data_IF_795292691292
#
_entry.id   IF_795292691292
#
_cell.length_a   1.000
_cell.length_b   1.000
_cell.length_c   1.000
_cell.angle_alpha   90.00
_cell.angle_beta   90.00
_cell.angle_gamma   90.00
#
_symmetry.space_group_name_H-M   'P 1'
#
loop_
_entity.id
_entity.type
_entity.pdbx_description
1 polymer ?
#
# COMPACT_ATOMS: atom_id res chain seq x y z
N UNK A 1 12.41 2.33 -9.33
CA UNK A 1 12.64 0.82 -8.62
C UNK A 1 11.11 0.71 -7.83
N UNK A 2 10.57 -0.40 -8.00
CA UNK A 2 9.48 -0.78 -7.86
C UNK A 2 9.20 -1.78 -6.73
N UNK A 3 8.67 -0.97 -5.87
CA UNK A 3 8.26 -1.84 -4.24
C UNK A 3 7.07 -2.22 -3.95
N UNK A 4 6.79 -4.07 -3.70
CA UNK A 4 5.70 -4.76 -3.87
C UNK A 4 4.94 -4.85 -2.02
N UNK A 5 4.25 -4.29 -1.56
CA UNK A 5 4.06 -3.89 -0.73
C UNK A 5 2.26 -4.74 -0.50
N UNK A 6 1.73 -5.46 0.69
CA UNK A 6 0.47 -5.36 0.61
C UNK A 6 0.00 -4.54 1.90
N UNK A 7 -0.94 -4.29 2.04
CA UNK A 7 -1.89 -3.24 3.32
C UNK A 7 -1.56 -3.89 4.80
N UNK A 8 -2.07 -5.28 4.59
CA UNK A 8 -2.31 -5.69 6.16
C UNK A 8 -1.72 -7.03 5.71
N UNK A 9 -0.56 -8.02 6.38
CA UNK A 9 -0.20 -9.10 5.99
C UNK A 9 -1.11 -10.45 6.90
N UNK A 10 -0.89 -11.17 6.02
CA UNK A 10 -1.39 -12.42 6.72
C UNK A 10 -3.04 -12.38 6.62
N UNK A 11 -3.52 -12.07 5.71
CA UNK A 11 -4.86 -12.10 5.44
C UNK A 11 -5.58 -12.98 4.44
N UNK A 12 -4.65 -12.94 3.05
CA UNK A 12 -4.53 -13.93 2.12
C UNK A 12 -3.82 -14.40 1.69
N UNK A 13 -3.57 -15.36 0.99
CA UNK A 13 -2.22 -15.74 0.06
C UNK A 13 -2.20 -15.05 -1.03
N UNK A 14 -1.19 -14.31 -1.12
CA UNK A 14 -0.85 -13.47 -1.24
C UNK A 14 0.83 -13.87 -2.15
N UNK A 15 1.22 -13.19 -3.53
CA UNK A 15 2.28 -12.78 -4.37
C UNK A 15 3.94 -12.54 -3.30
N UNK A 16 4.23 -13.07 -3.21
CA UNK A 16 5.70 -12.74 -2.64
C UNK A 16 5.57 -10.75 -2.95
N UNK A 17 5.58 -10.09 -1.54
CA UNK A 17 5.32 -9.11 -0.99
C UNK A 17 6.86 -8.80 -0.74
N UNK A 18 7.46 -7.22 -0.91
CA UNK A 18 8.52 -6.97 -0.22
C UNK A 18 8.58 -6.86 1.46
N UNK A 19 7.76 -6.11 1.36
CA UNK A 19 6.89 -5.26 2.85
C UNK A 19 5.45 -5.26 3.36
N UNK A 20 4.71 -5.77 4.09
CA UNK A 20 3.33 -5.18 5.01
C UNK A 20 3.43 -3.99 5.27
N UNK A 21 2.46 -3.02 4.97
CA UNK A 21 2.29 -1.82 5.99
C UNK A 21 1.97 -1.99 7.21
N UNK A 22 1.21 -3.31 7.37
CA UNK A 22 0.83 -3.66 8.62
C UNK A 22 0.78 -5.38 8.84
N UNK A 23 1.21 -5.65 9.97
CA UNK A 23 1.90 -7.16 9.82
C UNK A 23 0.61 -8.10 10.68
N UNK A 24 -0.67 -7.97 10.34
CA UNK A 24 -1.74 -8.44 10.76
C UNK A 24 -2.94 -7.17 11.27
N UNK A 25 -3.29 -7.17 12.82
CA UNK A 25 -4.56 -6.55 12.67
C UNK A 25 -3.82 -5.14 13.09
N UNK A 26 -5.19 -4.17 12.79
CA UNK A 26 -4.73 -3.19 12.96
C UNK A 26 -5.38 -2.68 14.09
N UNK A 27 -4.55 -1.54 15.06
CA UNK A 27 -5.45 -1.79 16.72
C UNK A 27 -6.71 -1.11 16.80
N UNK A 28 -6.38 0.17 15.99
CA UNK A 28 -7.86 0.85 15.99
C UNK A 28 -7.90 1.82 13.79
N UNK A 29 -8.57 0.71 13.59
CA UNK A 29 -9.09 1.45 12.33
C UNK A 29 -9.61 2.88 11.75
N UNK A 30 -9.53 3.32 12.86
CA UNK A 30 -10.07 4.72 12.54
C UNK A 30 -8.97 5.94 13.10
N UNK A 31 -8.04 5.61 13.87
CA UNK A 31 -6.89 6.54 14.08
C UNK A 31 -6.32 6.68 13.14
N UNK A 32 -7.26 7.45 11.93
CA UNK A 32 -6.28 8.20 10.90
C UNK A 32 -4.75 8.38 11.23
N UNK A 33 -4.53 9.42 12.06
CA UNK A 33 -2.86 10.02 12.15
C UNK A 33 -2.60 9.62 12.71
N UNK A 34 -2.46 7.56 13.28
CA UNK A 34 -1.51 6.81 13.69
C UNK A 34 -1.28 5.81 11.94
N UNK A 35 -2.29 5.70 11.49
CA UNK A 35 -1.98 4.83 10.37
C UNK A 35 -1.25 5.73 9.07
N UNK A 36 -1.62 7.29 9.28
CA UNK A 36 -0.67 7.80 8.21
C UNK A 36 0.16 8.08 8.20
N UNK A 37 0.89 8.22 9.74
CA UNK A 37 2.02 8.24 9.92
C UNK A 37 2.85 7.54 10.04
N UNK A 38 2.41 5.57 9.94
CA UNK A 38 3.08 4.80 10.02
C UNK A 38 3.33 4.42 8.31
N UNK A 39 2.14 4.31 7.70
CA UNK A 39 2.14 4.35 5.86
C UNK A 39 3.38 5.53 5.86
N UNK A 40 3.70 6.35 5.92
CA UNK A 40 4.30 7.65 5.42
C UNK A 40 5.56 7.14 6.19
N UNK A 41 6.12 6.37 7.35
CA UNK A 41 7.16 5.86 7.45
C UNK A 41 7.72 4.81 6.84
N UNK A 42 6.85 3.87 6.76
CA UNK A 42 7.12 2.83 5.68
C UNK A 42 7.52 3.18 4.22
N UNK A 43 6.69 4.00 3.68
CA UNK A 43 7.21 4.57 1.93
C UNK A 43 8.18 5.10 2.25
N UNK A 44 8.30 6.27 3.09
CA UNK A 44 9.59 6.88 3.68
C UNK A 44 11.42 6.41 3.35
N UNK A 45 10.77 5.32 3.82
CA UNK A 45 11.74 4.37 4.33
C UNK A 45 12.67 3.16 3.04
N UNK A 46 11.48 3.16 2.05
CA UNK A 46 11.71 2.56 0.87
C UNK A 46 11.90 3.50 0.28
N UNK A 47 11.82 5.00 -0.13
CA UNK A 47 12.13 5.42 -1.11
C UNK A 47 13.43 5.43 -1.29
N UNK A 48 13.88 5.49 -3.03
CA UNK A 48 15.29 6.01 -3.02
C UNK A 48 15.04 7.62 -3.18
N UNK A 49 16.46 8.11 -3.16
CA UNK A 49 17.01 9.74 -3.13
C UNK A 49 15.60 10.43 -3.95
N UNK A 50 15.54 9.83 -5.20
CA UNK A 50 14.25 10.58 -6.10
C UNK A 50 13.13 10.15 -6.50
N UNK A 51 12.23 10.26 -5.76
CA UNK A 51 11.01 10.15 -5.00
C UNK A 51 10.16 9.73 -6.38
N UNK A 52 10.57 10.80 -7.52
CA UNK A 52 9.79 10.67 -8.79
C UNK A 52 9.94 9.57 -9.60
N UNK A 53 10.80 8.54 -9.19
CA UNK A 53 11.56 7.33 -9.89
C UNK A 53 10.52 6.14 -9.27
N UNK A 54 10.24 6.16 -7.95
CA UNK A 54 9.92 5.02 -7.58
C UNK A 54 8.10 4.36 -7.80
N UNK A 55 7.74 3.29 -7.69
CA UNK A 55 6.85 3.14 -8.19
C UNK A 55 6.18 1.67 -7.02
N UNK A 56 5.13 1.92 -6.38
CA UNK A 56 4.39 1.28 -5.18
C UNK A 56 3.36 0.68 -5.75
N UNK A 57 3.48 -1.45 -5.67
CA UNK A 57 2.82 -1.88 -6.06
C UNK A 57 2.19 -2.52 -4.72
N UNK A 58 0.89 -2.14 -4.08
CA UNK A 58 0.37 -2.14 -3.11
C UNK A 58 -0.98 -3.36 -3.50
N UNK A 59 -1.00 -4.52 -2.86
CA UNK A 59 -2.01 -5.37 -2.51
C UNK A 59 -2.82 -5.13 -1.85
N UNK A 60 -4.42 -5.23 -1.89
CA UNK A 60 -5.31 -4.56 -1.25
C UNK A 60 -5.84 -5.61 -0.24
N UNK A 61 -5.58 -5.82 1.05
CA UNK A 61 -5.99 -6.62 1.55
C UNK A 61 -6.43 -6.95 3.22
N UNK A 62 -7.49 -5.54 2.84
CA UNK A 62 -8.36 -5.32 4.15
C UNK A 62 -8.47 -3.82 4.37
N UNK A 63 -8.26 -3.22 5.48
CA UNK A 63 -9.01 -1.96 5.59
C UNK A 63 -8.64 -1.01 5.00
N UNK A 64 -9.53 -0.41 4.70
CA UNK A 64 -10.26 0.84 3.82
C UNK A 64 -9.36 1.63 3.86
N UNK A 65 -9.19 2.28 5.13
CA UNK A 65 -8.52 3.42 5.98
C UNK A 65 -6.78 3.50 5.56
N UNK A 66 -6.51 2.31 5.66
CA UNK A 66 -4.59 1.94 5.04
C UNK A 66 -4.60 2.07 3.82
N UNK A 67 -6.05 1.73 3.00
CA UNK A 67 -5.50 2.20 0.88
C UNK A 67 -5.69 3.07 0.88
N UNK A 68 -6.67 3.87 1.45
CA UNK A 68 -6.85 5.47 1.29
C UNK A 68 -5.63 6.67 1.83
N UNK A 69 -5.05 6.06 3.31
CA UNK A 69 -3.75 6.27 3.72
C UNK A 69 -2.54 6.23 2.73
N UNK A 70 -2.35 5.35 1.83
CA UNK A 70 -1.17 4.93 1.17
C UNK A 70 -1.63 5.93 -0.10
N UNK A 71 -3.10 6.11 -0.52
CA UNK A 71 -2.98 7.13 -1.42
C UNK A 71 -2.89 8.12 -1.33
N UNK A 72 -2.91 9.18 0.04
CA UNK A 72 -2.62 10.13 0.69
C UNK A 72 -1.39 10.39 0.61
N UNK A 73 -0.57 9.42 0.99
CA UNK A 73 0.70 9.47 1.50
C UNK A 73 1.56 9.74 -0.42
N UNK A 74 1.10 8.88 -1.02
CA UNK A 74 1.67 8.81 -2.39
C UNK A 74 1.32 10.38 -2.82
N UNK A 75 0.55 10.60 -2.42
CA UNK A 75 -0.32 12.36 -3.32
C UNK A 75 0.84 13.29 -3.09
N UNK A 76 1.60 13.46 -1.53
CA UNK A 76 2.28 14.10 -0.97
C UNK A 76 3.37 13.57 -1.46
N UNK A 77 3.70 12.85 -1.42
CA UNK A 77 5.21 12.41 -1.90
C UNK A 77 5.52 12.53 -3.36
N UNK A 78 4.40 12.80 -4.08
CA UNK A 78 4.64 12.94 -6.24
C UNK A 78 4.95 11.40 -6.79
N UNK A 79 4.87 10.35 -5.72
CA UNK A 79 4.84 8.61 -6.40
C UNK A 79 3.55 8.17 -6.50
N UNK A 80 4.36 7.18 -8.03
CA UNK A 80 3.23 6.58 -8.42
C UNK A 80 2.55 5.30 -7.85
N UNK A 81 1.45 5.30 -7.91
CA UNK A 81 0.82 3.87 -6.87
C UNK A 81 0.18 2.79 -7.58
N UNK A 82 0.40 1.90 -7.97
CA UNK A 82 -0.68 0.54 -8.46
C UNK A 82 -0.99 -0.29 -7.08
N UNK A 83 -2.82 -0.23 -7.55
CA UNK A 83 -3.76 -0.70 -6.25
C UNK A 83 -3.72 -2.47 -6.93
N UNK A 84 -3.42 -3.22 -6.15
CA UNK A 84 -4.79 -4.62 -6.86
C UNK A 84 -5.27 -4.91 -6.16
N UNK A 85 -6.27 -5.23 -6.30
CA UNK A 85 -7.72 -5.46 -6.31
C UNK A 85 -7.74 -7.11 -6.73
N UNK A 86 -8.19 -7.38 -5.57
CA UNK A 86 -8.68 -9.36 -5.81
C UNK A 86 -10.23 -9.05 -6.09
N UNK A 87 -10.09 -10.12 -7.32
CA UNK A 87 -11.69 -10.00 -8.08
C UNK A 87 -12.20 -11.66 -7.69
N UNK A 88 -12.80 -11.80 -7.33
CA UNK A 88 -13.20 -12.91 -6.54
C UNK A 88 -14.29 -13.69 -8.05
N UNK A 89 -14.70 -12.93 -8.66
CA UNK A 89 -15.20 -14.26 -10.12
C UNK A 89 -14.18 -14.64 -11.18
N UNK A 90 -13.20 -14.10 -10.66
CA UNK A 90 -11.70 -14.68 -11.95
C UNK A 90 -10.70 -14.86 -10.65
N UNK A 91 -10.72 -14.89 -9.75
CA UNK A 91 -9.45 -15.07 -8.59
C UNK A 91 -8.75 -15.23 -8.89
N UNK A 92 -8.35 -13.36 -9.08
CA UNK A 92 -7.02 -12.85 -9.88
C UNK A 92 -7.19 -11.42 -9.43
N UNK A 93 -6.49 -10.94 -9.37
CA UNK A 93 -5.72 -9.21 -8.94
C UNK A 93 -5.96 -8.50 -10.34
N UNK A 94 -6.41 -7.40 -10.34
CA UNK A 94 -6.88 -6.16 -10.88
C UNK A 94 -6.04 -5.33 -10.59
N UNK A 95 -5.02 -4.79 -11.72
CA UNK A 95 -4.37 -3.55 -11.46
C UNK A 95 -5.65 -2.36 -11.61
N UNK A 96 -5.13 -0.98 -10.41
CA UNK A 96 -5.89 -0.05 -10.72
C UNK A 96 -4.42 1.41 -9.95
N UNK A 97 -4.09 1.86 -11.85
CA UNK A 97 -2.98 2.74 -11.47
C UNK A 97 -3.57 4.18 -10.77
N UNK A 98 -2.83 4.83 -10.17
CA UNK A 98 -2.50 5.83 -9.53
C UNK A 98 -1.48 6.78 -10.02
N UNK A 99 -1.36 8.01 -10.45
CA UNK A 99 -0.03 9.11 -11.09
C UNK A 99 -0.66 10.48 -10.09
N UNK A 100 0.67 10.75 -9.49
CA UNK A 100 0.78 12.40 -8.80
C UNK A 100 1.26 13.06 -9.40
#
# INVERSE_FOLDING_TARGET
>A
MRHVLATVGGRHDLPAVDVNFFDGAVENPMDFGAIESHVREVMTSLEPVDASQAMFVVYVTGLTTVTTSVLKIAAEMHTNVTLMHYNRDTDDYEAQYFVF
#
